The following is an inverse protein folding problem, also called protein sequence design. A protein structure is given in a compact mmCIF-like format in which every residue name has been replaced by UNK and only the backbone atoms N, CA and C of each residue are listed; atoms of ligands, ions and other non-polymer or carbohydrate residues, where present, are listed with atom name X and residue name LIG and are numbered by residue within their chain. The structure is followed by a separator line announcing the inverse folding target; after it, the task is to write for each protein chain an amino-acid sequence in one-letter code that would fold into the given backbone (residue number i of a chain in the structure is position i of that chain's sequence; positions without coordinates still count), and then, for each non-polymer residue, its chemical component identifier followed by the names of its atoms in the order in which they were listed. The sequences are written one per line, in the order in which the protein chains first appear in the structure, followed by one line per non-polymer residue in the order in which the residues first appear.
data_IF_677048383284
#
_entry.id   IF_677048383284
#
_cell.length_a   1.000
_cell.length_b   1.000
_cell.length_c   1.000
_cell.angle_alpha   90.00
_cell.angle_beta   90.00
_cell.angle_gamma   90.00
#
_symmetry.space_group_name_H-M   'P 1'
#
loop_
_entity.id
_entity.type
_entity.pdbx_description
1 polymer ?
#
# COMPACT_ATOMS: atom_id res chain seq x y z
N UNK A 1 11.73 -8.28 -3.22
CA UNK A 1 11.38 -8.20 -4.63
C UNK A 1 9.93 -8.86 -4.40
N UNK A 2 9.22 -8.05 -5.54
CA UNK A 2 7.71 -8.11 -5.55
C UNK A 2 7.42 -9.74 -5.87
N UNK A 3 6.53 -10.29 -4.83
CA UNK A 3 5.74 -11.74 -4.83
C UNK A 3 4.06 -11.50 -5.37
N UNK A 4 4.57 -11.64 -6.87
CA UNK A 4 2.78 -11.55 -7.60
C UNK A 4 2.52 -13.14 -8.03
N UNK A 5 1.86 -13.12 -6.68
CA UNK A 5 1.36 -14.42 -6.18
C UNK A 5 -0.69 -14.22 -6.21
N UNK A 6 -0.83 -12.96 -6.33
CA UNK A 6 -2.31 -12.47 -6.44
C UNK A 6 -2.47 -11.80 -7.89
N UNK A 7 -3.60 -11.83 -7.95
CA UNK A 7 -4.23 -10.83 -9.13
C UNK A 7 -4.15 -9.29 -8.71
N UNK A 8 -4.17 -8.38 -9.98
CA UNK A 8 -3.70 -6.92 -9.53
C UNK A 8 -4.96 -5.94 -9.92
N UNK A 9 -5.51 -4.92 -9.62
CA UNK A 9 -6.51 -4.41 -10.19
C UNK A 9 -7.99 -4.22 -9.76
N UNK A 10 -7.89 -5.25 -8.93
CA UNK A 10 -9.25 -5.75 -8.32
C UNK A 10 -9.80 -4.68 -7.52
N UNK A 11 -9.21 -4.28 -6.46
CA UNK A 11 -9.49 -3.25 -5.56
C UNK A 11 -10.11 -1.93 -6.33
N UNK A 12 -8.99 -1.47 -7.37
CA UNK A 12 -9.50 -0.53 -8.28
C UNK A 12 -10.88 -1.16 -8.77
N UNK A 13 -11.19 -1.58 -9.15
CA UNK A 13 -12.32 -1.90 -10.05
C UNK A 13 -13.40 -2.31 -9.02
N UNK A 14 -13.52 -2.53 -7.63
CA UNK A 14 -14.54 -3.03 -6.87
C UNK A 14 -14.24 -1.00 -6.32
N UNK A 15 -13.75 -0.23 -6.40
CA UNK A 15 -14.15 1.20 -5.35
C UNK A 15 -14.98 1.83 -7.10
N UNK A 16 -14.75 1.71 -7.70
CA UNK A 16 -14.99 2.04 -9.22
C UNK A 16 -16.85 1.52 -9.08
N UNK A 17 -17.23 0.33 -8.38
CA UNK A 17 -18.23 -0.32 -8.61
C UNK A 17 -19.39 0.26 -7.53
N UNK A 18 -18.58 0.63 -6.38
CA UNK A 18 -19.21 1.21 -5.09
C UNK A 18 -18.99 2.95 -5.32
N UNK A 19 -18.55 3.69 -6.22
CA UNK A 19 -18.57 4.73 -6.95
C UNK A 19 -18.06 5.15 -5.43
N UNK A 20 -16.94 4.29 -4.88
CA UNK A 20 -16.00 5.23 -4.09
C UNK A 20 -14.62 5.30 -4.34
N UNK A 21 -13.76 5.76 -3.13
CA UNK A 21 -12.71 6.28 -4.02
C UNK A 21 -11.58 5.15 -3.95
N UNK A 22 -10.60 4.98 -4.79
CA UNK A 22 -9.42 4.45 -5.10
C UNK A 22 -8.19 4.86 -4.37
N UNK A 23 -7.81 5.00 -3.18
CA UNK A 23 -6.64 5.32 -2.37
C UNK A 23 -5.51 4.31 -2.90
N UNK A 24 -5.08 3.29 -3.31
CA UNK A 24 -4.06 2.56 -3.92
C UNK A 24 -4.23 1.32 -3.70
N UNK A 25 -2.93 1.16 -3.98
CA UNK A 25 -2.64 -0.78 -3.65
C UNK A 25 -1.51 -1.13 -2.86
N UNK A 26 -1.37 -1.54 -2.21
CA UNK A 26 -0.02 -2.35 -1.42
C UNK A 26 -0.01 -3.51 -1.68
N UNK A 27 1.28 -3.66 -2.79
CA UNK A 27 1.50 -5.36 -2.76
C UNK A 27 2.24 -5.72 -1.79
N UNK A 28 2.60 -7.10 -2.02
CA UNK A 28 2.80 -7.89 -1.13
C UNK A 28 4.68 -7.90 -1.04
N UNK A 29 4.90 -7.57 0.15
CA UNK A 29 6.49 -7.79 0.04
C UNK A 29 6.91 -7.88 1.58
N UNK A 30 7.71 -9.03 2.04
CA UNK A 30 8.11 -9.58 2.79
C UNK A 30 8.63 -8.63 3.95
N UNK A 31 9.21 -7.72 3.80
CA UNK A 31 9.89 -6.26 4.54
C UNK A 31 8.53 -5.96 4.79
N UNK A 32 7.46 -5.49 4.58
CA UNK A 32 5.87 -5.05 5.45
C UNK A 32 6.04 -6.08 6.16
N UNK A 33 5.83 -7.18 6.25
CA UNK A 33 5.40 -8.53 7.49
C UNK A 33 6.66 -8.45 8.85
N UNK A 34 7.65 -8.36 8.27
CA UNK A 34 9.03 -8.49 8.66
C UNK A 34 9.35 -6.83 9.76
N UNK A 35 9.14 -6.01 9.19
CA UNK A 35 8.94 -4.43 9.71
C UNK A 35 7.61 -4.69 10.64
N UNK A 36 5.90 -5.57 10.52
CA UNK A 36 5.41 -5.53 11.51
C UNK A 36 5.63 -6.57 12.82
N UNK A 37 5.86 -7.37 12.50
CA UNK A 37 6.35 -8.68 13.12
C UNK A 37 7.36 -7.62 13.84
N UNK A 38 8.61 -7.46 13.69
CA UNK A 38 9.42 -6.56 14.68
C UNK A 38 9.25 -5.08 15.21
N UNK A 39 7.79 -4.70 15.13
CA UNK A 39 7.44 -3.58 15.61
C UNK A 39 8.15 -2.13 14.91
N UNK A 40 8.47 -2.62 13.66
CA UNK A 40 9.66 -1.38 13.42
C UNK A 40 9.03 -1.40 12.20
N UNK A 41 7.98 -0.54 11.46
CA UNK A 41 7.21 -0.54 10.17
C UNK A 41 8.45 -0.40 8.83
N UNK A 42 8.08 -0.73 7.98
CA UNK A 42 8.95 -0.78 6.84
C UNK A 42 8.95 0.87 6.26
N UNK A 43 8.00 1.77 6.32
CA UNK A 43 8.28 2.82 6.11
C UNK A 43 9.05 3.91 7.29
N UNK A 44 9.22 3.03 8.38
CA UNK A 44 10.31 3.64 9.31
C UNK A 44 11.80 3.13 8.59
N UNK A 45 12.05 1.54 9.12
CA UNK A 45 13.03 0.91 8.20
C UNK A 45 13.71 1.61 7.35
N UNK A 46 13.07 1.18 6.05
CA UNK A 46 13.25 1.36 4.67
C UNK A 46 12.43 2.59 3.86
N UNK A 47 12.29 3.38 4.42
CA UNK A 47 11.78 5.04 4.00
C UNK A 47 11.84 4.62 2.19
N UNK A 48 12.84 4.46 1.86
CA UNK A 48 12.79 4.79 -0.13
C UNK A 48 12.38 3.25 -0.46
N UNK A 49 11.74 2.35 0.11
CA UNK A 49 11.58 0.93 -0.55
C UNK A 49 10.80 1.25 -1.56
N UNK A 50 10.44 0.77 -2.12
CA UNK A 50 9.47 0.31 -3.23
C UNK A 50 7.92 0.20 -1.56
N UNK A 51 7.80 -0.80 -0.77
CA UNK A 51 6.41 -1.24 0.13
C UNK A 51 6.60 0.47 0.85
N UNK A 52 7.32 0.86 1.45
CA UNK A 52 7.53 2.50 1.96
C UNK A 52 6.87 3.04 1.21
N UNK A 53 7.09 3.14 -0.49
CA UNK A 53 6.45 4.59 -1.22
C UNK A 53 5.12 4.19 -1.31
N UNK A 54 4.49 2.48 -1.70
CA UNK A 54 2.92 2.66 -1.93
C UNK A 54 2.01 2.92 -0.64
N UNK A 55 2.66 2.62 0.43
CA UNK A 55 1.78 3.53 1.89
C UNK A 55 1.95 4.75 1.66
N UNK A 56 3.02 5.25 1.59
CA UNK A 56 3.34 7.14 1.04
C UNK A 56 2.17 7.64 0.39
N UNK A 57 2.09 6.98 -1.06
CA UNK A 57 0.93 6.84 -1.96
C UNK A 57 -0.10 7.28 -1.20
N UNK A 58 -0.48 6.04 -0.86
CA UNK A 58 -2.22 5.46 -0.12
C UNK A 58 -2.35 7.07 1.11
N UNK A 59 -1.68 6.88 1.45
CA UNK A 59 -1.58 8.55 2.84
C UNK A 59 -1.83 9.83 2.15
N UNK A 60 -1.35 9.29 0.99
CA UNK A 60 -0.97 11.33 0.29
C UNK A 60 -2.47 11.32 -0.45
N UNK A 61 -3.15 10.07 -1.12
CA UNK A 61 -4.47 10.24 -1.46
C UNK A 61 -5.68 10.71 -0.92
N UNK A 62 -5.41 9.89 0.51
CA UNK A 62 -6.54 10.11 2.08
C UNK A 62 -6.12 11.07 2.23
N UNK A 63 -5.01 11.69 2.17
CA UNK A 63 -5.17 13.08 3.12
C UNK A 63 -5.92 14.17 1.89
N UNK A 64 -5.22 13.75 0.78
CA UNK A 64 -6.29 14.84 -0.29
C UNK A 64 -7.93 14.55 -0.35
N UNK A 65 -8.17 13.35 0.15
CA UNK A 65 -9.87 13.18 0.01
C UNK A 65 -10.42 13.62 1.38
N UNK A 66 -9.56 13.65 2.12
CA UNK A 66 -9.76 14.06 3.41
C UNK A 66 -9.78 16.23 3.99
N UNK A 67 -8.93 16.39 2.94
CA UNK A 67 -8.93 18.32 3.46
C UNK A 67 -10.08 18.86 2.59
#
# INVERSE_FOLDING_TARGET
ERVEIFGHGGGATEAQNQGTTFLGEVPIFTEIREGGDAGVPVVVSAPESAPAKAFGEVAAILRDVLS
#
